data_IF_235843537300
#
_entry.id   IF_235843537300
#
_cell.length_a   1.000
_cell.length_b   1.000
_cell.length_c   1.000
_cell.angle_alpha   90.00
_cell.angle_beta   90.00
_cell.angle_gamma   90.00
#
_symmetry.space_group_name_H-M   'P 1'
#
loop_
_entity.id
_entity.type
_entity.pdbx_description
1 polymer ?
#
# COMPACT_ATOMS: atom_id res chain seq x y z
N UNK A 1 -8.80 -56.35 -2.97
CA UNK A 1 -9.36 -54.89 -3.41
C UNK A 1 -9.40 -53.79 -2.92
N UNK A 2 -9.17 -52.90 -2.39
CA UNK A 2 -9.58 -51.94 -1.74
C UNK A 2 -8.92 -50.39 -1.98
N UNK A 3 -9.54 -49.94 -3.01
CA UNK A 3 -8.49 -48.82 -3.72
C UNK A 3 -9.04 -47.34 -2.53
N UNK A 4 -7.88 -46.93 -2.11
CA UNK A 4 -7.49 -46.02 -1.45
C UNK A 4 -8.03 -44.44 -2.44
N UNK A 5 -8.89 -43.52 -2.13
CA UNK A 5 -9.57 -42.80 -2.98
C UNK A 5 -8.48 -41.46 -3.45
N UNK A 6 -7.62 -41.21 -4.19
CA UNK A 6 -6.73 -40.07 -4.88
C UNK A 6 -6.96 -38.63 -4.73
N UNK A 7 -8.10 -38.86 -3.93
CA UNK A 7 -8.84 -37.40 -4.04
C UNK A 7 -8.52 -36.38 -3.06
N UNK A 8 -8.18 -37.39 -1.67
CA UNK A 8 -7.54 -36.46 -0.29
C UNK A 8 -6.72 -36.14 -0.67
N UNK A 9 -5.72 -36.65 -1.27
CA UNK A 9 -4.32 -36.02 -1.23
C UNK A 9 -3.83 -34.23 -2.36
N UNK A 10 -5.09 -34.06 -3.26
CA UNK A 10 -5.22 -33.15 -4.32
C UNK A 10 -5.86 -32.30 -3.63
N UNK A 11 -6.32 -32.36 -2.16
CA UNK A 11 -7.08 -30.98 -1.48
C UNK A 11 -5.72 -30.29 -0.56
N UNK A 12 -5.16 -31.48 -0.18
CA UNK A 12 -4.14 -30.47 1.00
C UNK A 12 -2.93 -29.92 0.20
N UNK A 13 -2.99 -30.11 -1.38
CA UNK A 13 -2.25 -28.88 -1.71
C UNK A 13 -2.33 -28.16 -2.47
N UNK A 14 -3.19 -27.53 -1.68
CA UNK A 14 -4.17 -26.01 -2.37
C UNK A 14 -4.22 -25.08 -1.38
N UNK A 15 -3.93 -25.79 0.03
CA UNK A 15 -4.35 -25.23 1.08
C UNK A 15 -3.12 -24.01 2.13
N UNK A 16 -1.91 -24.52 1.40
CA UNK A 16 -0.63 -24.16 1.37
C UNK A 16 -0.11 -22.88 1.16
N UNK A 17 -1.18 -22.16 -0.02
CA UNK A 17 -0.80 -20.73 -0.90
C UNK A 17 -1.86 -19.50 -0.81
N UNK A 18 -2.26 -19.78 0.51
CA UNK A 18 -3.03 -19.07 1.28
C UNK A 18 -3.06 -17.76 3.04
N UNK A 19 -1.80 -18.76 3.62
CA UNK A 19 -1.16 -18.70 4.58
C UNK A 19 -0.46 -17.29 5.35
N UNK A 20 0.19 -16.50 3.61
CA UNK A 20 1.46 -15.63 4.30
C UNK A 20 0.73 -14.24 3.63
N UNK A 21 -0.28 -14.02 4.17
CA UNK A 21 -0.69 -12.53 3.89
C UNK A 21 0.78 -11.71 5.16
N UNK A 22 1.56 -11.48 4.35
CA UNK A 22 2.40 -10.95 5.35
C UNK A 22 1.36 -9.26 5.33
N UNK A 23 2.12 -9.06 6.79
CA UNK A 23 1.38 -7.67 6.84
C UNK A 23 1.24 -6.70 5.59
N UNK A 24 0.24 -6.55 4.99
CA UNK A 24 0.22 -5.44 3.55
C UNK A 24 0.55 -4.27 4.06
N UNK A 25 1.85 -3.87 4.00
CA UNK A 25 2.69 -2.90 3.85
C UNK A 25 1.89 -1.61 3.30
N UNK A 26 0.81 -0.45 4.11
CA UNK A 26 0.46 -0.02 3.16
C UNK A 26 1.31 0.48 2.32
N UNK A 27 0.90 1.00 1.01
CA UNK A 27 1.63 2.01 0.03
C UNK A 27 2.50 2.74 0.26
N UNK A 28 1.88 3.74 0.89
CA UNK A 28 2.36 5.12 1.77
C UNK A 28 3.30 4.67 2.29
N UNK A 29 3.76 3.69 3.31
CA UNK A 29 4.94 3.67 4.03
C UNK A 29 6.22 3.36 3.32
N UNK A 30 6.01 3.11 1.61
CA UNK A 30 7.40 2.70 0.57
C UNK A 30 7.36 4.01 0.06
N UNK A 31 6.86 5.41 0.39
CA UNK A 31 7.32 6.78 -0.01
C UNK A 31 8.44 7.20 0.96
N UNK A 32 9.60 7.71 0.14
CA UNK A 32 10.64 8.52 0.33
C UNK A 32 10.97 9.62 -0.15
N UNK A 33 11.73 10.36 1.04
CA UNK A 33 12.12 11.72 0.44
C UNK A 33 12.91 11.95 -0.67
N UNK A 34 12.72 12.96 -1.89
CA UNK A 34 13.58 12.85 -2.66
C UNK A 34 12.41 12.47 -3.56
N UNK A 35 11.54 11.64 -3.66
CA UNK A 35 10.68 11.04 -4.49
C UNK A 35 9.69 12.18 -5.75
N UNK A 36 10.01 12.11 -6.66
CA UNK A 36 8.84 12.87 -7.42
C UNK A 36 7.85 12.84 -6.90
N UNK A 37 6.82 14.31 -7.68
CA UNK A 37 5.44 13.76 -7.32
C UNK A 37 4.89 12.68 -8.31
N UNK A 38 5.31 13.01 -9.41
CA UNK A 38 4.88 11.17 -10.34
C UNK A 38 5.31 9.80 -10.05
N UNK A 39 6.07 9.85 -8.96
CA UNK A 39 6.42 8.49 -8.75
C UNK A 39 5.55 8.14 -7.38
N UNK A 40 4.98 8.93 -6.65
CA UNK A 40 4.13 9.03 -5.53
C UNK A 40 2.60 8.48 -6.02
N UNK A 41 2.52 9.55 -7.60
CA UNK A 41 1.57 8.85 -7.99
C UNK A 41 1.17 7.35 -8.63
N UNK A 42 2.09 7.26 -9.41
CA UNK A 42 2.50 5.74 -9.68
C UNK A 42 2.13 4.48 -8.53
N UNK A 43 2.62 5.09 -7.36
CA UNK A 43 2.36 4.54 -6.41
C UNK A 43 1.03 4.59 -5.48
N UNK A 44 1.24 4.97 -5.21
CA UNK A 44 -0.39 5.46 -4.11
C UNK A 44 -1.41 6.23 -5.01
N UNK A 45 -1.35 6.74 -5.94
CA UNK A 45 -2.46 7.56 -7.06
C UNK A 45 -1.88 8.50 -6.65
N UNK A 46 -3.37 9.48 -7.19
CA UNK A 46 -3.62 10.53 -7.14
C UNK A 46 -4.01 11.46 -5.99
N UNK A 47 -3.29 12.29 -5.46
CA UNK A 47 -3.70 12.62 -4.18
C UNK A 47 -5.05 14.06 -4.61
N UNK A 48 -6.04 13.71 -3.23
CA UNK A 48 -7.54 14.57 -3.27
C UNK A 48 -6.97 15.91 -3.14
N UNK A 49 -5.87 16.82 -2.40
CA UNK A 49 -5.98 17.96 -2.71
C UNK A 49 -4.24 18.03 -3.31
N UNK A 50 -3.77 19.06 -4.33
CA UNK A 50 -2.66 19.46 -4.32
C UNK A 50 -1.94 20.40 -4.24
N UNK A 51 -0.94 21.12 -3.57
CA UNK A 51 -0.70 22.66 -3.69
C UNK A 51 1.00 22.14 -3.67
N UNK A 52 1.82 23.06 -4.20
CA UNK A 52 3.33 22.56 -4.39
C UNK A 52 4.22 22.61 -2.83
N UNK A 53 3.72 22.80 -2.00
CA UNK A 53 4.21 22.49 -0.18
C UNK A 53 3.77 21.26 0.16
N UNK A 54 2.45 20.67 -0.34
CA UNK A 54 1.44 19.51 0.42
C UNK A 54 0.80 19.31 -0.32
N UNK A 55 0.76 18.04 -0.33
CA UNK A 55 -0.33 16.84 -1.06
C UNK A 55 -0.90 16.39 -0.21
N UNK A 56 -1.92 16.05 0.02
CA UNK A 56 -3.39 15.08 1.09
C UNK A 56 -4.28 14.18 0.08
N UNK A 57 -4.64 13.31 0.93
CA UNK A 57 -4.80 11.78 0.82
C UNK A 57 -5.86 11.81 1.65
N UNK A 58 -7.53 11.95 1.42
CA UNK A 58 -8.25 12.12 2.71
C UNK A 58 -8.69 10.58 2.77
N UNK A 59 -9.33 10.28 4.09
CA UNK A 59 -9.65 8.97 4.41
C UNK A 59 -8.65 7.67 3.63
N UNK A 60 -7.01 8.25 3.93
CA UNK A 60 -6.29 7.10 3.48
C UNK A 60 -5.81 6.07 4.65
N UNK A 61 -6.86 6.20 6.07
CA UNK A 61 -7.14 5.49 7.10
C UNK A 61 -8.56 5.68 7.73
N UNK A 62 -9.07 5.23 8.11
CA UNK A 62 -10.28 5.71 8.76
C UNK A 62 -10.16 6.56 9.88
N UNK A 63 -10.85 7.99 9.68
CA UNK A 63 -10.83 9.23 9.96
C UNK A 63 -8.88 9.96 9.96
N UNK A 64 -8.52 9.36 9.02
CA UNK A 64 -6.66 10.50 9.09
C UNK A 64 -6.48 10.52 7.71
N UNK A 65 -6.13 11.91 7.47
CA UNK A 65 -5.26 12.43 5.96
C UNK A 65 -4.29 11.87 6.12
N UNK A 66 -3.85 11.38 4.79
CA UNK A 66 -2.56 11.22 4.66
C UNK A 66 -1.64 12.46 4.22
N UNK A 67 -0.59 12.80 4.81
CA UNK A 67 -0.29 14.81 3.89
C UNK A 67 1.07 14.15 3.70
N UNK A 68 1.65 14.58 2.50
CA UNK A 68 2.96 14.05 2.04
C UNK A 68 3.58 15.78 1.52
N UNK A 69 4.50 16.53 2.35
CA UNK A 69 5.23 17.39 2.26
C UNK A 69 5.88 17.13 1.13
N UNK A 70 5.93 18.62 0.10
CA UNK A 70 6.37 18.83 -1.21
C UNK A 70 7.38 19.91 -1.13
N UNK A 71 8.62 19.26 -2.07
CA UNK A 71 9.23 20.92 -2.69
C UNK A 71 10.03 20.93 -4.02
N UNK A 72 9.50 21.33 -5.15
CA UNK A 72 9.59 21.74 -6.17
C UNK A 72 9.40 20.40 -6.92
N UNK A 73 8.13 19.80 -6.23
CA UNK A 73 7.74 18.51 -7.17
C UNK A 73 8.43 17.39 -6.72
N UNK A 74 9.00 17.56 -4.95
CA UNK A 74 9.61 16.13 -5.06
C UNK A 74 8.91 16.06 -3.61
N UNK A 75 9.17 14.81 -2.78
CA UNK A 75 8.73 15.15 -1.36
C UNK A 75 9.73 15.21 -0.40
N UNK A 76 9.69 16.54 0.03
CA UNK A 76 10.40 16.97 1.52
C UNK A 76 10.59 16.58 2.06
N UNK A 77 9.54 15.62 2.82
CA UNK A 77 9.98 14.89 4.27
C UNK A 77 9.10 13.79 4.47
N UNK A 78 9.38 12.87 5.73
CA UNK A 78 8.53 11.76 5.99
C UNK A 78 7.28 11.87 5.92
N UNK A 79 6.16 11.18 4.93
CA UNK A 79 4.63 11.48 5.66
C UNK A 79 4.10 11.07 6.83
N UNK A 80 3.19 12.08 6.90
CA UNK A 80 2.91 11.76 8.01
C UNK A 80 0.74 12.08 8.21
N UNK A 81 0.37 11.81 9.01
CA UNK A 81 -1.37 11.56 9.54
C UNK A 81 -1.51 12.71 10.08
N UNK A 82 -2.66 13.53 9.82
CA UNK A 82 -3.20 14.85 10.21
C UNK A 82 -5.13 13.94 10.94
N UNK A 83 -6.05 14.14 11.92
CA UNK A 83 -6.90 13.66 12.01
C UNK A 83 -7.97 14.87 11.22
#
# INVERSE_FOLDING_TARGET
MKRVPTYAAMMALMVFLAGCQQPQERPYSQIKVGQTGSQVIALIGAPDTRSPTRWRYERAIVDKTLVIPMEDGQVASKPGFEP
#
